data_IF_153710891795
#
_entry.id   IF_153710891795
#
_cell.length_a   1.000
_cell.length_b   1.000
_cell.length_c   1.000
_cell.angle_alpha   90.00
_cell.angle_beta   90.00
_cell.angle_gamma   90.00
#
_symmetry.space_group_name_H-M   'P 1'
#
loop_
_entity.id
_entity.type
_entity.pdbx_description
1 polymer ?
#
# COMPACT_ATOMS: atom_id res chain seq x y z
N UNK A 1 -29.92 4.66 5.17
CA UNK A 1 -28.91 3.78 3.94
C UNK A 1 -30.04 3.19 3.18
N UNK A 2 -30.19 2.99 2.27
CA UNK A 2 -31.33 2.23 1.34
C UNK A 2 -30.32 0.96 0.58
N UNK A 3 -30.14 -0.43 1.37
CA UNK A 3 -29.96 -1.30 0.57
C UNK A 3 -30.68 -1.68 -0.47
N UNK A 4 -30.33 -1.12 -1.95
CA UNK A 4 -31.19 -1.60 -2.89
C UNK A 4 -30.67 -3.36 -3.88
N UNK A 5 -30.20 -3.74 -3.03
CA UNK A 5 -29.16 -5.05 -3.44
C UNK A 5 -29.02 -6.23 -2.61
N UNK A 6 -29.27 -6.01 -0.99
CA UNK A 6 -29.10 -7.23 -0.27
C UNK A 6 -30.02 -6.92 0.75
N UNK A 7 -30.73 -7.88 1.18
CA UNK A 7 -31.16 -7.70 2.70
C UNK A 7 -30.50 -8.18 3.80
N UNK A 8 -30.50 -6.84 4.38
CA UNK A 8 -29.87 -7.30 5.82
C UNK A 8 -30.10 -7.91 6.64
N UNK A 9 -29.79 -8.48 7.54
CA UNK A 9 -30.30 -9.81 8.64
C UNK A 9 -31.10 -9.17 9.83
N UNK A 10 -31.78 -9.81 10.01
CA UNK A 10 -33.03 -9.55 11.07
C UNK A 10 -32.40 -10.12 12.49
N UNK A 11 -30.95 -10.39 12.89
CA UNK A 11 -30.50 -10.85 14.09
C UNK A 11 -29.42 -9.17 14.92
N UNK A 12 -29.92 -9.23 15.99
CA UNK A 12 -28.50 -7.93 16.33
C UNK A 12 -27.38 -8.40 16.25
N UNK A 13 -26.31 -7.79 16.25
CA UNK A 13 -24.95 -8.61 16.44
C UNK A 13 -24.67 -9.15 14.83
N UNK A 14 -25.14 -8.91 14.25
CA UNK A 14 -25.02 -10.18 13.15
C UNK A 14 -24.00 -9.38 12.11
N UNK A 15 -23.85 -8.27 12.47
CA UNK A 15 -22.58 -7.22 11.28
C UNK A 15 -21.36 -6.84 12.29
N UNK A 16 -21.36 -7.27 13.78
CA UNK A 16 -20.38 -6.76 14.91
C UNK A 16 -19.15 -7.40 13.90
N UNK A 17 -18.10 -6.44 14.44
CA UNK A 17 -16.40 -6.86 13.95
C UNK A 17 -16.81 -7.08 12.46
N UNK A 18 -17.52 -6.24 11.41
CA UNK A 18 -17.31 -6.16 10.10
C UNK A 18 -17.32 -5.38 9.55
N UNK A 19 -16.63 -4.64 8.36
CA UNK A 19 -16.42 -3.65 8.05
C UNK A 19 -17.60 -2.95 6.98
N UNK A 20 -17.85 -1.90 7.31
CA UNK A 20 -19.25 -1.12 6.26
C UNK A 20 -18.01 -0.14 5.22
N UNK A 21 -18.26 -0.27 3.87
CA UNK A 21 -17.39 0.06 2.83
C UNK A 21 -18.98 1.19 1.96
N UNK A 22 -18.47 2.16 1.53
CA UNK A 22 -18.88 3.07 0.74
C UNK A 22 -18.62 3.01 -0.86
N UNK A 23 -19.30 2.63 -1.65
CA UNK A 23 -19.16 2.54 -3.44
C UNK A 23 -19.08 2.98 -4.06
N UNK A 24 -20.42 4.30 -3.63
CA UNK A 24 -21.10 5.28 -4.19
C UNK A 24 -21.55 6.29 -3.29
N UNK A 25 -21.81 7.48 -3.98
CA UNK A 25 -22.71 8.35 -3.53
C UNK A 25 -21.61 9.23 -2.19
N UNK A 26 -22.34 9.89 -1.18
CA UNK A 26 -21.62 10.81 -0.15
C UNK A 26 -20.79 9.43 0.78
N UNK A 27 -20.02 9.75 1.24
CA UNK A 27 -18.94 8.93 1.91
C UNK A 27 -18.34 7.89 0.90
N UNK A 28 -18.34 7.91 -0.04
CA UNK A 28 -17.59 7.02 -0.96
C UNK A 28 -16.10 7.15 -0.68
N UNK A 29 -15.40 5.64 -0.69
CA UNK A 29 -14.31 5.27 -0.40
C UNK A 29 -13.88 4.84 0.77
N UNK A 30 -14.63 5.46 1.88
CA UNK A 30 -14.84 5.18 3.51
C UNK A 30 -15.24 4.06 3.82
N UNK A 31 -14.21 3.58 4.70
CA UNK A 31 -14.66 2.33 5.44
C UNK A 31 -14.62 2.46 7.09
N UNK A 32 -15.49 1.99 7.43
CA UNK A 32 -15.06 2.03 9.03
C UNK A 32 -15.77 0.39 10.20
N UNK A 33 -15.10 0.03 10.79
CA UNK A 33 -15.66 -1.23 11.31
C UNK A 33 -17.05 -0.90 12.54
N UNK A 34 -17.94 -1.87 12.14
CA UNK A 34 -18.96 -1.96 12.69
C UNK A 34 -19.14 -2.63 14.65
N UNK A 35 -19.20 -1.77 15.15
CA UNK A 35 -19.36 -2.01 16.69
C UNK A 35 -20.42 -2.15 17.06
N UNK A 36 -21.64 -2.07 16.43
CA UNK A 36 -22.82 -2.29 16.85
C UNK A 36 -23.95 -2.24 15.78
N UNK A 37 -24.73 -3.78 15.77
CA UNK A 37 -26.22 -3.59 14.48
C UNK A 37 -26.97 -4.12 15.31
N UNK A 38 -28.47 -3.17 15.51
CA UNK A 38 -29.28 -3.60 15.67
C UNK A 38 -30.65 -3.78 14.77
N UNK A 39 -31.25 -4.89 14.25
CA UNK A 39 -32.35 -4.90 13.61
C UNK A 39 -33.92 -4.95 14.45
N UNK A 40 -34.76 -3.26 14.34
CA UNK A 40 -36.19 -3.59 15.26
C UNK A 40 -37.27 -3.36 14.28
N UNK A 41 -38.19 -3.36 14.34
CA UNK A 41 -39.33 -2.76 13.89
C UNK A 41 -39.12 -1.28 13.13
N UNK A 42 -38.70 -0.53 13.44
CA UNK A 42 -38.39 0.55 12.93
C UNK A 42 -37.38 0.74 11.71
N UNK A 43 -36.31 -0.28 11.75
CA UNK A 43 -35.37 0.23 11.25
C UNK A 43 -34.29 -1.41 11.51
N UNK A 44 -33.17 -0.77 10.82
CA UNK A 44 -31.77 -1.77 10.84
C UNK A 44 -30.67 -0.32 10.98
N UNK A 45 -29.87 -0.50 12.40
CA UNK A 45 -28.71 0.48 12.63
C UNK A 45 -27.43 -0.11 12.80
N UNK A 46 -26.86 0.83 12.51
CA UNK A 46 -25.12 0.44 12.36
C UNK A 46 -24.48 1.73 13.24
N UNK A 47 -23.86 1.04 13.92
CA UNK A 47 -22.63 1.81 14.87
C UNK A 47 -21.68 1.58 14.36
N UNK A 48 -21.03 2.83 14.04
CA UNK A 48 -19.10 2.41 13.75
C UNK A 48 -18.10 2.51 15.13
N UNK A 49 -17.26 2.36 14.03
CA UNK A 49 -16.10 2.82 15.74
C UNK A 49 -15.57 4.36 15.58
N UNK A 50 -15.64 4.82 14.60
CA UNK A 50 -15.22 6.52 13.72
C UNK A 50 -16.41 6.96 13.08
N UNK A 51 -17.03 7.99 12.96
CA UNK A 51 -17.64 9.07 12.26
C UNK A 51 -17.23 9.05 10.84
N UNK A 52 -18.28 9.13 9.99
CA UNK A 52 -18.20 9.31 8.58
C UNK A 52 -17.68 10.97 7.92
N UNK A 53 -16.86 11.11 7.32
CA UNK A 53 -16.33 12.55 7.46
C UNK A 53 -17.48 13.33 6.65
N UNK A 54 -18.80 12.69 6.19
CA UNK A 54 -19.89 13.18 5.60
C UNK A 54 -20.96 12.51 5.74
N UNK A 55 -21.93 12.56 6.31
CA UNK A 55 -23.35 12.08 6.75
C UNK A 55 -23.87 11.12 5.66
N UNK A 56 -23.93 9.70 5.76
CA UNK A 56 -24.00 9.01 4.17
C UNK A 56 -25.80 9.25 4.21
N UNK A 57 -26.32 9.65 2.47
CA UNK A 57 -27.30 9.66 2.29
C UNK A 57 -28.38 8.86 1.66
N UNK A 58 -29.28 8.86 0.88
CA UNK A 58 -30.07 8.24 0.24
C UNK A 58 -29.47 7.79 -1.34
N UNK A 59 -28.24 8.59 -1.83
CA UNK A 59 -27.37 8.43 -2.69
C UNK A 59 -26.25 6.92 -2.45
N UNK A 60 -25.80 7.07 -1.00
CA UNK A 60 -24.86 6.28 -0.35
C UNK A 60 -25.21 5.21 -0.77
N UNK A 61 -24.25 4.08 -1.63
CA UNK A 61 -24.35 2.41 -1.53
C UNK A 61 -23.19 2.48 -0.75
N UNK A 62 -23.11 1.18 -0.45
CA UNK A 62 -22.25 0.41 0.66
C UNK A 62 -22.27 -1.40 0.70
N UNK A 63 -20.99 -1.69 0.90
CA UNK A 63 -20.82 -3.10 1.38
C UNK A 63 -20.76 -3.54 2.48
N UNK A 64 -21.24 -4.59 3.14
CA UNK A 64 -20.41 -4.98 4.38
C UNK A 64 -19.62 -6.27 3.92
N UNK A 65 -18.74 -6.46 4.70
CA UNK A 65 -17.26 -7.17 4.54
C UNK A 65 -16.52 -7.57 5.89
N UNK A 66 -16.17 -8.98 6.12
CA UNK A 66 -15.45 -8.95 7.14
C UNK A 66 -14.55 -7.73 7.49
N UNK A 67 -13.80 -7.51 8.67
CA UNK A 67 -12.99 -6.70 9.01
C UNK A 67 -11.54 -7.12 8.58
N UNK A 68 -10.55 -6.49 7.82
CA UNK A 68 -9.07 -6.97 7.38
C UNK A 68 -8.20 -6.21 8.90
N UNK A 69 -8.05 -6.77 9.69
CA UNK A 69 -6.74 -6.17 10.20
C UNK A 69 -5.64 -6.21 10.10
N UNK A 70 -4.94 -5.02 10.39
CA UNK A 70 -3.19 -5.23 10.02
C UNK A 70 -2.53 -5.06 11.49
N UNK A 71 -1.83 -5.28 11.80
CA UNK A 71 -1.13 -5.13 13.55
C UNK A 71 0.42 -5.64 12.74
N UNK A 72 1.36 -4.14 13.11
CA UNK A 72 2.59 -4.33 12.71
C UNK A 72 3.37 -2.77 13.67
N UNK A 73 4.71 -2.89 13.22
CA UNK A 73 5.39 -1.94 13.86
C UNK A 73 5.20 -0.50 12.92
N UNK A 74 4.43 -0.44 11.90
CA UNK A 74 3.88 0.60 10.84
C UNK A 74 2.78 1.19 11.23
N UNK A 75 1.99 1.93 10.17
CA UNK A 75 0.78 2.55 10.31
C UNK A 75 0.04 2.89 9.30
N UNK A 76 -1.20 3.31 9.52
CA UNK A 76 -2.33 3.80 8.23
C UNK A 76 -2.11 2.91 7.05
N UNK A 77 -1.83 1.57 6.93
CA UNK A 77 -2.68 0.61 6.36
C UNK A 77 -3.91 0.16 6.27
N UNK A 78 -4.95 0.09 5.26
CA UNK A 78 -6.17 -0.08 5.48
C UNK A 78 -6.88 -0.66 4.24
N UNK A 79 -6.94 -1.59 4.43
CA UNK A 79 -7.59 -2.58 3.00
C UNK A 79 -9.26 -3.67 3.99
N UNK A 80 -9.89 -3.90 2.81
CA UNK A 80 -10.85 -4.53 2.52
C UNK A 80 -11.41 -5.85 1.99
N UNK A 81 -11.82 -6.93 2.88
CA UNK A 81 -11.81 -8.15 1.74
C UNK A 81 -12.83 -7.62 0.64
N UNK A 82 -12.74 -8.71 -0.35
CA UNK A 82 -13.77 -8.59 -1.40
C UNK A 82 -14.61 -9.99 -1.08
N UNK A 83 -15.50 -10.70 -1.53
CA UNK A 83 -16.50 -11.34 -1.01
C UNK A 83 -16.97 -11.40 -2.83
N UNK A 84 -16.61 -13.14 -2.67
CA UNK A 84 -17.48 -13.81 -3.83
C UNK A 84 -18.93 -14.17 -3.65
N UNK A 85 -19.59 -13.60 -4.22
CA UNK A 85 -21.36 -13.70 -3.68
C UNK A 85 -21.77 -14.88 -4.27
N UNK A 86 -21.03 -15.66 -4.98
CA UNK A 86 -21.50 -17.21 -5.49
C UNK A 86 -20.82 -18.09 -4.19
N UNK A 87 -20.26 -17.89 -3.78
CA UNK A 87 -19.43 -18.90 -2.76
C UNK A 87 -19.59 -18.68 -1.60
N UNK A 88 -19.88 -17.29 -0.76
CA UNK A 88 -19.61 -16.13 0.36
C UNK A 88 -18.49 -17.04 0.54
N UNK A 89 -17.24 -16.43 0.13
CA UNK A 89 -15.97 -16.74 0.50
C UNK A 89 -15.02 -15.41 0.22
N UNK A 90 -13.89 -15.04 0.80
CA UNK A 90 -13.08 -14.26 0.71
C UNK A 90 -12.45 -14.84 -0.75
N UNK A 91 -12.46 -13.43 -1.95
CA UNK A 91 -12.10 -13.74 -3.27
C UNK A 91 -10.53 -13.04 -3.40
N UNK A 92 -10.56 -11.93 -2.23
CA UNK A 92 -9.33 -11.46 -2.46
C UNK A 92 -9.09 -9.77 -1.56
N UNK A 93 -8.44 -9.71 -1.04
CA UNK A 93 -8.00 -8.66 -0.61
C UNK A 93 -7.58 -7.25 -1.44
N UNK A 94 -8.15 -5.92 -1.08
CA UNK A 94 -8.10 -4.73 -1.54
C UNK A 94 -7.63 -4.27 -0.91
N UNK A 95 -6.35 -3.37 -0.97
CA UNK A 95 -5.71 -2.80 -0.58
C UNK A 95 -6.29 -1.14 -0.69
N UNK A 96 -6.62 -0.56 0.41
CA UNK A 96 -7.24 1.23 0.44
C UNK A 96 -6.25 1.89 0.12
N UNK A 97 -5.10 1.91 1.41
CA UNK A 97 -4.27 2.87 1.74
C UNK A 97 -3.40 1.92 2.30
N UNK A 98 -2.16 2.47 1.25
CA UNK A 98 -1.08 1.81 1.75
C UNK A 98 -0.65 2.30 3.15
N UNK A 99 0.15 1.67 3.90
CA UNK A 99 0.34 2.17 5.49
C UNK A 99 2.06 2.66 5.42
N UNK A 100 2.72 3.11 5.91
CA UNK A 100 3.84 3.14 6.49
C UNK A 100 4.81 2.89 7.66
N UNK A 101 6.63 2.60 7.17
CA UNK A 101 6.84 2.40 8.12
C UNK A 101 6.84 0.90 9.17
N UNK A 102 6.19 -0.08 7.89
CA UNK A 102 5.81 -1.22 8.57
C UNK A 102 7.21 -2.27 8.06
N UNK A 103 7.69 -2.82 9.20
CA UNK A 103 8.99 -4.36 8.95
C UNK A 103 8.22 -5.32 8.78
N UNK A 104 7.16 -5.36 9.91
CA UNK A 104 6.64 -6.57 9.51
C UNK A 104 4.95 -6.45 10.03
N UNK A 105 4.17 -7.15 9.66
CA UNK A 105 2.58 -6.96 9.57
C UNK A 105 1.91 -8.75 9.50
N UNK A 106 1.21 -8.79 10.61
CA UNK A 106 0.30 -9.46 10.80
C UNK A 106 -1.23 -9.30 10.43
N UNK A 107 -1.91 -9.82 9.57
CA UNK A 107 -3.27 -9.63 9.26
C UNK A 107 -3.90 -10.83 9.16
N UNK A 108 -5.48 -10.34 10.07
CA UNK A 108 -6.36 -11.11 10.32
C UNK A 108 -7.84 -10.64 9.63
N UNK A 109 -8.43 -11.57 9.69
CA UNK A 109 -9.92 -11.28 9.06
C UNK A 109 -10.75 -11.68 9.93
N UNK A 110 -11.89 -10.84 10.29
CA UNK A 110 -12.57 -10.98 11.72
C UNK A 110 -14.09 -10.59 11.24
N UNK A 111 -14.98 -11.53 11.32
CA UNK A 111 -16.26 -11.23 11.39
C UNK A 111 -17.33 -11.66 12.72
N UNK A 112 -18.21 -11.07 12.73
CA UNK A 112 -18.98 -11.50 14.41
C UNK A 112 -19.68 -13.52 13.58
N UNK A 113 -19.99 -13.30 12.42
CA UNK A 113 -21.10 -13.95 11.56
C UNK A 113 -20.25 -15.46 10.95
N UNK A 114 -18.99 -15.56 11.41
CA UNK A 114 -17.77 -16.48 10.61
C UNK A 114 -17.42 -17.01 11.43
N UNK A 115 -17.76 -18.40 11.47
CA UNK A 115 -17.17 -19.98 11.61
C UNK A 115 -15.68 -20.01 11.94
N UNK A 116 -15.08 -19.73 13.32
CA UNK A 116 -13.61 -19.93 13.32
C UNK A 116 -12.53 -21.25 12.52
N UNK A 117 -13.53 -22.37 11.98
CA UNK A 117 -12.95 -23.07 11.14
C UNK A 117 -12.64 -22.74 9.78
N UNK A 118 -13.17 -21.46 9.23
CA UNK A 118 -13.00 -21.56 7.41
C UNK A 118 -12.58 -19.59 7.78
N UNK A 119 -11.52 -19.35 8.42
CA UNK A 119 -11.20 -18.10 8.55
C UNK A 119 -10.61 -18.11 6.89
N UNK A 120 -10.23 -17.40 6.32
CA UNK A 120 -9.68 -17.06 5.18
C UNK A 120 -8.18 -16.68 6.12
N UNK A 121 -7.23 -17.12 4.85
CA UNK A 121 -5.89 -16.89 5.93
C UNK A 121 -5.06 -16.09 5.07
N UNK A 122 -4.59 -14.68 5.38
CA UNK A 122 -3.95 -13.49 4.53
C UNK A 122 -2.18 -13.21 5.46
N UNK A 123 -1.69 -12.83 4.11
CA UNK A 123 -0.34 -12.82 4.48
C UNK A 123 0.26 -11.05 4.05
N UNK A 124 0.25 -10.07 4.96
CA UNK A 124 1.14 -9.12 3.83
C UNK A 124 2.74 -9.44 3.40
N UNK A 125 2.66 -8.60 2.39
CA UNK A 125 4.06 -8.78 1.79
C UNK A 125 4.21 -7.40 1.75
N UNK A 126 5.64 -7.07 2.34
CA UNK A 126 6.15 -5.47 2.57
C UNK A 126 7.58 -5.69 1.75
N UNK A 127 7.28 -4.33 1.15
CA UNK A 127 8.29 -4.56 0.00
C UNK A 127 9.51 -3.69 0.99
N UNK A 128 10.52 -3.52 0.70
CA UNK A 128 11.86 -3.09 1.33
C UNK A 128 11.58 -1.27 1.53
N UNK A 129 12.15 -1.08 2.43
CA UNK A 129 11.81 0.53 2.97
C UNK A 129 11.92 1.38 1.60
N UNK A 130 11.67 2.56 1.48
CA UNK A 130 11.76 3.25 0.26
C UNK A 130 10.76 2.41 -0.43
N UNK A 131 10.43 1.60 -0.88
CA UNK A 131 10.08 0.77 -1.85
C UNK A 131 11.05 0.21 -2.47
N UNK A 132 10.84 -0.80 -3.31
CA UNK A 132 11.80 -1.03 -4.97
C UNK A 132 12.12 -0.21 -5.81
N UNK A 133 13.86 -0.60 -5.94
CA UNK A 133 14.42 0.66 -6.30
C UNK A 133 14.88 1.86 -5.69
N UNK A 134 14.15 1.50 -4.65
CA UNK A 134 14.97 3.09 -3.94
C UNK A 134 16.27 2.55 -3.29
N UNK A 135 16.76 1.12 -2.83
CA UNK A 135 18.12 1.20 -2.63
C UNK A 135 18.72 -0.14 -3.52
N UNK A 136 18.76 -0.33 -4.52
CA UNK A 136 18.73 -1.69 -5.13
C UNK A 136 19.89 -2.19 -4.87
N UNK A 137 21.05 -1.36 -4.06
CA UNK A 137 22.24 -2.12 -3.47
C UNK A 137 21.55 -3.11 -2.19
N UNK A 138 20.95 -2.43 -1.44
CA UNK A 138 20.26 -3.18 0.06
C UNK A 138 18.98 -4.12 -0.64
N UNK A 139 18.73 -4.08 -1.14
CA UNK A 139 17.65 -4.91 -1.33
C UNK A 139 17.76 -6.56 -2.33
N UNK A 140 19.26 -5.70 -3.53
CA UNK A 140 20.09 -7.13 -4.04
C UNK A 140 20.99 -7.64 -3.10
N UNK A 141 21.17 -7.36 -2.14
CA UNK A 141 22.41 -7.62 -1.37
C UNK A 141 24.16 -7.32 -2.01
N UNK A 142 23.74 -6.17 -2.87
CA UNK A 142 24.88 -5.77 -3.87
C UNK A 142 25.53 -5.10 -3.11
N UNK A 143 26.93 -5.35 -3.00
CA UNK A 143 27.85 -4.53 -2.56
C UNK A 143 28.81 -3.80 -3.06
N UNK A 144 28.78 -4.01 -4.54
CA UNK A 144 29.35 -3.34 -5.46
C UNK A 144 28.87 -2.93 -6.81
N UNK A 145 29.02 -1.78 -7.05
CA UNK A 145 28.68 -1.53 -8.39
C UNK A 145 29.72 -1.32 -9.61
N UNK A 146 29.57 -1.91 -10.58
CA UNK A 146 30.52 -1.92 -11.73
C UNK A 146 29.92 -0.71 -13.20
N UNK A 147 30.94 0.46 -12.68
CA UNK A 147 30.61 2.09 -13.92
C UNK A 147 31.43 1.16 -14.68
N UNK A 148 30.99 1.28 -16.42
CA UNK A 148 31.48 1.17 -17.00
C UNK A 148 31.20 2.35 -18.35
N UNK A 149 31.94 3.09 -18.96
CA UNK A 149 31.57 4.14 -19.83
C UNK A 149 31.68 3.66 -21.61
N UNK A 150 30.84 3.85 -21.89
CA UNK A 150 31.22 3.41 -23.92
C UNK A 150 31.17 4.69 -24.51
N UNK A 151 32.33 5.06 -25.27
CA UNK A 151 31.47 6.06 -26.24
C UNK A 151 31.62 5.71 -27.55
N UNK A 152 30.10 6.73 -28.10
CA UNK A 152 30.08 6.32 -28.79
C UNK A 152 30.69 7.24 -30.03
N UNK A 153 30.95 6.44 -31.61
CA UNK A 153 31.60 6.74 -32.36
C UNK A 153 31.45 8.33 -33.34
N UNK A 154 30.28 8.85 -32.60
CA UNK A 154 29.21 9.99 -33.73
C UNK A 154 29.96 11.48 -32.54
N UNK A 155 30.34 11.48 -31.27
CA UNK A 155 31.12 12.68 -30.77
C UNK A 155 32.17 12.81 -31.37
N UNK A 156 31.43 14.52 -32.22
CA UNK A 156 32.47 15.21 -33.41
C UNK A 156 33.65 16.02 -32.41
N UNK A 157 33.68 15.76 -30.90
CA UNK A 157 35.18 16.43 -30.04
C UNK A 157 36.43 15.51 -30.19
N UNK A 158 37.86 15.98 -30.25
CA UNK A 158 38.96 15.44 -30.05
C UNK A 158 38.95 15.00 -28.74
N UNK A 159 38.76 13.69 -28.61
CA UNK A 159 39.05 12.85 -27.05
C UNK A 159 40.49 12.93 -26.80
N UNK A 160 41.05 13.67 -25.93
CA UNK A 160 42.11 13.73 -25.35
C UNK A 160 43.05 12.32 -25.38
N UNK A 161 44.36 12.00 -25.55
CA UNK A 161 44.94 10.87 -26.09
C UNK A 161 45.64 10.40 -24.63
N UNK A 162 45.77 11.19 -23.55
CA UNK A 162 46.30 11.47 -22.84
C UNK A 162 45.83 10.76 -21.76
N UNK A 163 44.00 10.74 -21.74
CA UNK A 163 43.43 10.27 -20.85
C UNK A 163 42.88 8.64 -21.23
N UNK A 164 43.39 7.72 -20.06
CA UNK A 164 42.80 6.86 -19.71
C UNK A 164 41.42 6.51 -19.83
N UNK A 165 40.46 5.86 -20.82
CA UNK A 165 39.67 5.59 -20.59
C UNK A 165 39.11 4.30 -20.53
N UNK A 166 40.06 3.33 -20.48
CA UNK A 166 39.95 1.87 -20.16
C UNK A 166 39.84 1.81 -18.53
N UNK A 167 39.47 2.77 -17.43
CA UNK A 167 39.51 2.52 -16.51
C UNK A 167 38.00 2.13 -15.98
N UNK A 168 37.93 1.01 -14.88
CA UNK A 168 36.36 0.42 -15.13
C UNK A 168 36.55 1.17 -12.91
N UNK A 169 35.63 1.62 -12.62
CA UNK A 169 35.27 2.09 -11.26
C UNK A 169 34.72 0.77 -10.70
N UNK A 170 34.96 0.55 -9.32
CA UNK A 170 33.97 0.30 -8.42
C UNK A 170 33.49 0.93 -7.58
N UNK A 171 32.46 1.11 -7.27
CA UNK A 171 32.03 1.62 -5.66
C UNK A 171 31.81 0.62 -5.01
N UNK A 172 32.27 0.81 -3.54
CA UNK A 172 31.74 0.20 -2.76
C UNK A 172 30.79 0.61 -2.02
N UNK A 173 29.95 -0.08 -1.18
CA UNK A 173 28.85 0.02 -0.38
C UNK A 173 28.27 1.28 -0.87
N UNK A 174 27.59 0.94 -2.32
CA UNK A 174 26.61 1.68 -2.67
C UNK A 174 25.22 2.38 -2.32
N UNK A 175 25.22 4.00 -2.20
CA UNK A 175 23.90 4.07 -1.25
C UNK A 175 23.59 5.03 -1.79
N UNK A 176 22.10 4.61 -2.46
CA UNK A 176 21.05 5.78 -3.33
C UNK A 176 20.03 6.56 -2.60
N UNK A 177 20.66 7.37 -2.05
CA UNK A 177 19.88 8.43 -1.28
C UNK A 177 19.13 9.58 -1.79
N UNK A 178 18.78 9.45 -2.95
CA UNK A 178 18.28 10.89 -4.04
C UNK A 178 19.15 10.59 -5.31
N UNK A 179 18.69 11.32 -6.27
CA UNK A 179 19.57 11.98 -7.51
C UNK A 179 20.58 13.15 -7.04
N UNK A 180 21.12 12.80 -6.22
CA UNK A 180 22.49 13.64 -5.67
C UNK A 180 23.69 12.72 -5.59
N UNK A 181 24.88 13.06 -6.18
CA UNK A 181 26.12 12.72 -5.76
C UNK A 181 26.50 14.08 -5.19
N UNK A 182 27.16 13.71 -3.75
CA UNK A 182 27.82 14.25 -3.02
C UNK A 182 29.84 14.17 -3.58
N UNK A 183 30.22 15.23 -4.03
CA UNK A 183 31.83 14.99 -4.40
C UNK A 183 32.27 15.66 -3.34
N UNK A 184 33.19 15.16 -2.74
CA UNK A 184 34.43 15.65 -1.69
C UNK A 184 35.08 16.11 -2.01
N UNK A 185 35.52 17.79 -1.63
CA UNK A 185 36.17 18.73 -1.72
C UNK A 185 36.33 19.16 -3.52
N UNK A 186 35.28 19.47 -4.29
CA UNK A 186 35.86 19.64 -5.39
C UNK A 186 36.38 20.70 -5.69
N UNK A 187 37.77 20.53 -6.58
CA UNK A 187 38.70 21.72 -6.87
C UNK A 187 38.30 22.82 -8.01
N UNK A 188 37.06 22.51 -8.01
CA UNK A 188 35.92 23.62 -8.82
C UNK A 188 34.53 23.26 -8.66
N UNK A 189 33.54 24.80 -9.42
CA UNK A 189 32.83 24.77 -9.56
C UNK A 189 32.10 24.28 -10.81
N UNK A 190 31.02 23.38 -10.86
CA UNK A 190 30.57 22.70 -12.02
C UNK A 190 29.80 23.64 -12.88
N UNK A 191 29.62 23.43 -14.07
CA UNK A 191 29.18 24.71 -14.82
C UNK A 191 27.80 24.10 -15.55
N UNK A 192 27.04 25.35 -15.70
CA UNK A 192 25.67 24.80 -16.32
C UNK A 192 25.76 23.58 -18.11
N UNK A 193 25.02 22.55 -17.86
CA UNK A 193 25.58 21.51 -19.03
C UNK A 193 26.83 21.20 -19.13
N UNK A 194 27.67 20.98 -17.81
CA UNK A 194 28.72 20.19 -17.75
C UNK A 194 28.41 18.92 -18.04
N UNK A 195 28.73 18.13 -18.48
CA UNK A 195 28.90 16.92 -18.60
C UNK A 195 29.66 16.12 -18.25
N UNK A 196 29.48 15.07 -16.73
CA UNK A 196 30.21 14.67 -15.42
C UNK A 196 30.23 13.39 -15.72
#
# INVERSE_FOLDING_TARGET
INSTSFTLSGNNDFYNNCSIYFTAGTSNGEIREITDYVSNSTGKFVTVNTAFSSTPDSTSKFEITPTVRIKGDGSNAIARALINTSTNTVANIQVLQRGSKYTYADVTIEANNMASANLAVVRALIGPFGGHSHNPASELDGRYVIISTNFANNESTNIQTDNDFRTIGLIKDPFYANTRITIDAPTANFQVNETV
#
